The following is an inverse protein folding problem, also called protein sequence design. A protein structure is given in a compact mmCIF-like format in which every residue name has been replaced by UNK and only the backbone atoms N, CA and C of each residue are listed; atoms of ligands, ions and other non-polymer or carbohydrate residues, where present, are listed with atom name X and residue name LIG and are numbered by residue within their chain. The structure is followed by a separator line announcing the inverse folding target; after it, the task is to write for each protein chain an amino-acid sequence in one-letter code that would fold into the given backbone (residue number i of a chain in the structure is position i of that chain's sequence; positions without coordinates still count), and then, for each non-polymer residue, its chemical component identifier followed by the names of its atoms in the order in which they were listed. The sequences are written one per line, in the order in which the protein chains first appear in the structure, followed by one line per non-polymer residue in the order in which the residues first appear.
data_IF_069659667363
#
_entry.id   IF_069659667363
#
_cell.length_a   1.000
_cell.length_b   1.000
_cell.length_c   1.000
_cell.angle_alpha   90.00
_cell.angle_beta   90.00
_cell.angle_gamma   90.00
#
_symmetry.space_group_name_H-M   'P 1'
#
loop_
_entity.id
_entity.type
_entity.pdbx_description
1 polymer ?
#
# COMPACT_ATOMS: atom_id res chain seq x y z
N UNK A 1 12.55 3.32 12.27
CA UNK A 1 12.32 2.10 12.10
C UNK A 1 14.11 1.55 12.85
N UNK A 2 13.58 0.27 14.04
CA UNK A 2 14.64 0.05 15.12
C UNK A 2 15.42 -1.28 13.80
N UNK A 3 15.58 -1.58 12.64
CA UNK A 3 16.31 -2.30 11.81
C UNK A 3 16.17 -1.62 10.69
N UNK A 4 17.65 -1.83 9.61
CA UNK A 4 17.71 -0.88 8.60
C UNK A 4 17.21 -2.44 7.48
N UNK A 5 16.60 -3.42 7.78
CA UNK A 5 16.43 -4.22 7.08
C UNK A 5 14.31 -4.32 6.50
N UNK A 6 14.69 -4.58 5.43
CA UNK A 6 12.90 -5.13 5.04
C UNK A 6 12.98 -6.48 5.21
N UNK A 7 11.50 -6.81 5.93
CA UNK A 7 11.69 -8.79 6.69
C UNK A 7 10.13 -9.14 5.96
N UNK A 8 9.50 -9.97 5.71
CA UNK A 8 8.30 -10.08 5.18
C UNK A 8 7.37 -9.86 5.79
N UNK A 9 7.03 -9.37 7.24
CA UNK A 9 6.24 -8.57 7.91
C UNK A 9 6.02 -7.38 7.26
N UNK A 10 7.14 -6.62 6.58
CA UNK A 10 6.61 -5.09 6.38
C UNK A 10 5.56 -5.01 4.95
N UNK A 11 5.71 -6.61 4.08
CA UNK A 11 4.74 -7.06 3.32
C UNK A 11 3.25 -7.72 3.48
N UNK A 12 3.34 -8.19 4.94
CA UNK A 12 2.00 -8.72 4.74
C UNK A 12 0.72 -8.09 4.69
N UNK A 13 0.87 -6.87 4.65
CA UNK A 13 -0.35 -5.69 5.28
C UNK A 13 -0.65 -5.37 6.14
N UNK A 14 -0.57 -6.17 7.23
CA UNK A 14 -0.28 -5.41 9.16
C UNK A 14 0.36 -4.60 8.87
N UNK A 15 0.76 -4.47 11.12
CA UNK A 15 1.14 -3.65 11.33
C UNK A 15 2.78 -3.13 11.01
N UNK A 16 3.29 -4.00 10.75
CA UNK A 16 4.79 -3.91 10.23
C UNK A 16 4.85 -2.73 8.71
N UNK A 17 3.54 -3.47 8.12
CA UNK A 17 3.56 -2.38 6.49
C UNK A 17 2.67 -0.85 6.98
N UNK A 18 1.73 -1.12 7.53
CA UNK A 18 1.60 0.14 8.67
C UNK A 18 3.00 1.40 9.13
N UNK A 19 3.19 0.73 9.86
CA UNK A 19 4.53 1.46 10.56
C UNK A 19 5.29 2.03 9.44
N UNK A 20 5.77 1.02 8.48
CA UNK A 20 6.66 1.74 7.33
C UNK A 20 6.38 2.46 6.51
N UNK A 21 4.63 2.61 6.45
CA UNK A 21 4.30 3.62 5.29
C UNK A 21 4.32 4.61 6.16
N UNK A 22 3.88 4.95 7.26
CA UNK A 22 3.43 5.48 7.80
C UNK A 22 5.11 6.39 8.47
N UNK A 23 6.42 5.67 9.16
CA UNK A 23 7.40 6.24 9.35
C UNK A 23 8.07 6.49 8.14
N UNK A 24 8.46 5.65 6.88
CA UNK A 24 9.55 6.25 6.10
C UNK A 24 8.77 6.72 5.23
N UNK A 25 7.33 6.78 4.31
CA UNK A 25 7.43 7.14 3.05
C UNK A 25 6.06 8.15 3.37
N UNK A 26 5.21 8.41 4.31
CA UNK A 26 4.59 9.41 4.35
C UNK A 26 5.79 10.71 4.60
N UNK A 27 6.61 11.16 5.72
CA UNK A 27 7.23 11.90 5.65
C UNK A 27 8.44 12.45 4.33
N UNK A 28 8.75 11.76 3.93
CA UNK A 28 9.21 11.61 2.44
C UNK A 28 9.09 12.42 1.34
N UNK A 29 7.38 11.66 1.47
CA UNK A 29 6.41 12.12 0.28
C UNK A 29 5.22 12.46 0.24
N UNK A 30 5.31 13.82 1.30
CA UNK A 30 4.39 13.71 2.35
C UNK A 30 3.21 14.93 1.06
N UNK A 31 2.17 14.35 1.11
CA UNK A 31 0.99 15.46 0.54
C UNK A 31 -0.29 15.00 0.80
N UNK A 32 -1.65 15.70 0.37
CA UNK A 32 -2.89 15.50 0.71
C UNK A 32 -3.31 14.04 0.09
N UNK A 33 -3.09 13.37 -0.74
CA UNK A 33 -3.82 12.46 -1.30
C UNK A 33 -3.01 11.11 -0.58
N UNK A 34 -1.62 11.34 -0.59
CA UNK A 34 -0.94 10.50 0.40
C UNK A 34 -1.63 10.14 2.20
N UNK A 35 -1.51 11.31 2.50
CA UNK A 35 -1.61 11.55 4.07
C UNK A 35 -3.45 11.06 4.34
N UNK A 36 -4.24 10.63 3.42
CA UNK A 36 -5.41 9.91 3.86
C UNK A 36 -5.69 8.97 3.89
N UNK A 37 -4.36 7.85 3.77
CA UNK A 37 -3.58 6.35 3.79
C UNK A 37 -4.99 5.88 3.57
N UNK A 38 -5.98 6.08 2.35
CA UNK A 38 -7.13 4.91 1.98
C UNK A 38 -7.02 4.12 0.59
N UNK A 39 -7.84 3.36 0.43
CA UNK A 39 -7.84 2.51 -0.93
C UNK A 39 -7.11 2.91 -2.06
N UNK A 40 -7.69 4.47 -2.25
CA UNK A 40 -7.23 4.96 -3.49
C UNK A 40 -6.97 6.07 -3.06
N UNK A 41 -5.80 7.28 -4.29
CA UNK A 41 -5.97 8.46 -4.45
C UNK A 41 -7.42 9.33 -5.03
N UNK A 42 -7.85 10.37 -4.90
CA UNK A 42 -8.34 11.01 -5.22
C UNK A 42 -7.67 12.22 -6.07
N UNK A 43 -8.42 11.99 -7.19
CA UNK A 43 -7.37 13.11 -8.29
C UNK A 43 -8.36 14.01 -8.89
N UNK A 44 -8.71 15.14 -8.68
CA UNK A 44 -9.36 16.34 -9.01
C UNK A 44 -9.04 16.50 -10.99
N UNK A 45 -9.43 16.25 -11.68
CA UNK A 45 -9.02 16.31 -13.07
C UNK A 45 -10.22 16.82 -14.15
N UNK A 46 -9.89 17.90 -14.69
CA UNK A 46 -11.47 18.62 -15.57
C UNK A 46 -12.76 18.64 -14.88
N UNK A 47 -12.71 18.82 -13.24
CA UNK A 47 -13.56 18.97 -12.72
C UNK A 47 -14.23 17.73 -12.32
N UNK A 48 -13.44 16.45 -12.50
CA UNK A 48 -14.10 15.29 -12.60
C UNK A 48 -13.22 14.70 -11.08
N UNK A 49 -13.79 13.88 -10.38
CA UNK A 49 -13.53 13.17 -9.32
C UNK A 49 -13.04 11.53 -9.20
N UNK A 50 -11.38 11.57 -10.10
CA UNK A 50 -11.38 10.13 -10.46
C UNK A 50 -10.55 9.46 -9.28
N UNK A 51 -10.96 8.26 -8.81
CA UNK A 51 -9.99 7.43 -7.89
C UNK A 51 -9.00 6.51 -8.59
N UNK A 52 -7.86 6.90 -7.73
CA UNK A 52 -6.78 5.60 -8.40
C UNK A 52 -6.24 4.91 -7.68
N UNK A 53 -6.12 3.74 -7.33
CA UNK A 53 -5.05 2.69 -6.80
C UNK A 53 -4.14 2.03 -7.94
N UNK A 54 -3.11 0.89 -7.27
CA UNK A 54 -2.70 -0.02 -8.12
C UNK A 54 -1.95 -1.13 -6.91
N UNK A 55 -1.98 -2.35 -7.41
CA UNK A 55 -1.44 -3.33 -6.18
C UNK A 55 -0.88 -3.94 -7.50
N UNK A 56 -0.29 -5.24 -6.90
CA UNK A 56 0.54 -6.34 -7.46
C UNK A 56 0.06 -7.46 -6.67
N UNK A 57 -0.06 -8.67 -7.36
CA UNK A 57 -0.08 -9.82 -7.14
C UNK A 57 1.11 -11.08 -7.50
N UNK A 58 1.39 -11.21 -5.70
CA UNK A 58 2.32 -12.09 -5.67
C UNK A 58 2.39 -13.73 -5.14
N UNK A 59 1.13 -13.81 -5.30
CA UNK A 59 0.51 -15.56 -5.04
C UNK A 59 1.32 -16.51 -5.26
N UNK A 60 1.61 -17.23 -4.30
CA UNK A 60 2.58 -18.48 -5.06
C UNK A 60 1.85 -19.62 -4.08
N UNK A 61 1.48 -21.03 -4.85
CA UNK A 61 0.87 -21.13 -6.51
C UNK A 61 -0.04 -19.95 -6.72
N UNK A 62 0.84 -19.88 -8.43
CA UNK A 62 -0.34 -19.31 -9.18
C UNK A 62 -1.42 -19.44 -9.49
N UNK A 63 -2.12 -20.35 -8.94
CA UNK A 63 -3.31 -21.54 -9.38
C UNK A 63 -3.52 -22.25 -7.43
N UNK A 64 -4.64 -21.52 -7.32
CA UNK A 64 -5.45 -22.38 -6.17
C UNK A 64 -6.32 -23.60 -6.91
N UNK A 65 -6.01 -24.94 -6.33
CA UNK A 65 -7.34 -25.96 -6.80
C UNK A 65 -8.34 -25.92 -5.54
N UNK A 66 -9.52 -26.21 -6.32
CA UNK A 66 -10.55 -25.83 -5.04
C UNK A 66 -11.06 -27.18 -5.56
N UNK A 67 -10.56 -28.06 -4.65
CA UNK A 67 -10.44 -29.36 -4.07
C UNK A 67 -12.22 -29.66 -3.53
N UNK A 68 -12.90 -29.97 -4.10
CA UNK A 68 -14.57 -30.39 -3.38
C UNK A 68 -14.76 -32.29 -3.19
#
# INVERSE_FOLDING_TARGET
MKNDKTTLAHGSGGKLTHELVKQLFLPRFNNKALSQLGDSAILPIHGMRIAFTTDSYVVKPNTVRHDV
#
